data_IF_143633346466
#
_entry.id   IF_143633346466
#
_cell.length_a   1.000
_cell.length_b   1.000
_cell.length_c   1.000
_cell.angle_alpha   90.00
_cell.angle_beta   90.00
_cell.angle_gamma   90.00
#
_symmetry.space_group_name_H-M   'P 1'
#
loop_
_entity.id
_entity.type
_entity.pdbx_description
1 polymer ?
#
# COMPACT_ATOMS: atom_id res chain seq x y z
N UNK A 1 9.34 17.10 1.86
CA UNK A 1 9.93 15.02 2.32
C UNK A 1 10.58 14.47 1.28
N UNK A 2 11.70 13.81 2.14
CA UNK A 2 12.96 13.79 1.03
C UNK A 2 12.74 12.28 0.87
N UNK A 3 11.43 11.65 0.68
CA UNK A 3 11.69 10.38 -0.05
C UNK A 3 11.09 10.64 -1.37
N UNK A 4 11.80 9.17 -2.46
CA UNK A 4 11.64 9.51 -3.42
C UNK A 4 10.52 8.66 -3.55
N UNK A 5 9.75 9.41 -4.32
CA UNK A 5 8.44 9.13 -4.89
C UNK A 5 7.58 8.21 -4.60
N UNK A 6 6.07 8.42 -4.82
CA UNK A 6 5.09 7.39 -3.84
C UNK A 6 4.33 7.54 -5.30
N UNK A 7 3.67 5.79 -5.71
CA UNK A 7 2.52 5.44 -6.32
C UNK A 7 1.30 5.02 -5.80
N UNK A 8 0.26 5.57 -6.28
CA UNK A 8 -1.00 5.88 -5.41
C UNK A 8 -1.74 4.99 -6.73
N UNK A 9 -2.41 3.72 -6.54
CA UNK A 9 -3.03 3.54 -7.41
C UNK A 9 -4.84 3.01 -6.84
N UNK A 10 -5.88 3.34 -6.89
CA UNK A 10 -6.98 2.99 -6.46
C UNK A 10 -7.28 1.41 -6.80
N UNK A 11 -7.72 0.73 -5.92
CA UNK A 11 -8.13 -0.35 -6.04
C UNK A 11 -9.65 -0.92 -5.41
N UNK A 12 -9.51 -2.14 -5.54
CA UNK A 12 -11.18 -2.57 -4.71
C UNK A 12 -10.98 -3.83 -3.99
N UNK A 13 -11.42 -3.42 -2.40
CA UNK A 13 -10.56 -4.54 -1.82
C UNK A 13 -11.81 -5.47 -1.26
N UNK A 14 -11.67 -6.22 -0.93
CA UNK A 14 -13.15 -7.62 -0.32
C UNK A 14 -12.95 -7.29 1.23
N UNK A 15 -13.92 -7.19 1.99
CA UNK A 15 -14.10 -6.80 3.64
C UNK A 15 -15.18 -7.19 4.04
N UNK A 16 -15.43 -7.64 4.94
CA UNK A 16 -16.54 -7.40 6.49
C UNK A 16 -17.57 -6.51 6.13
N UNK A 17 -17.39 -5.34 5.29
CA UNK A 17 -18.07 -3.73 5.53
C UNK A 17 -19.85 -4.04 4.83
N UNK A 18 -20.64 -3.95 5.57
CA UNK A 18 -22.06 -3.80 5.04
C UNK A 18 -22.19 -3.29 3.74
N UNK A 19 -23.27 -3.25 3.06
CA UNK A 19 -23.92 -2.25 2.49
C UNK A 19 -23.21 -2.38 0.67
N UNK A 20 -22.16 -3.74 0.35
CA UNK A 20 -22.39 -3.59 -1.19
C UNK A 20 -21.94 -5.33 -0.95
N UNK A 21 -23.34 -5.93 -1.31
CA UNK A 21 -23.69 -7.15 -1.61
C UNK A 21 -23.65 -6.96 -2.95
N UNK A 22 -22.59 -8.23 -3.70
CA UNK A 22 -22.69 -8.66 -4.95
C UNK A 22 -23.66 -9.94 -5.13
N UNK A 23 -24.83 -9.81 -6.04
CA UNK A 23 -25.20 -11.02 -5.74
C UNK A 23 -24.97 -12.21 -6.69
N UNK A 24 -24.18 -11.92 -7.53
CA UNK A 24 -23.59 -12.75 -8.67
C UNK A 24 -22.45 -13.62 -7.63
N UNK A 25 -21.76 -13.15 -6.84
CA UNK A 25 -20.61 -13.62 -6.03
C UNK A 25 -21.03 -14.62 -4.29
N UNK A 26 -22.70 -13.89 -4.39
CA UNK A 26 -23.45 -14.90 -3.46
C UNK A 26 -24.17 -15.75 -3.47
N UNK A 27 -24.05 -16.06 -5.16
CA UNK A 27 -24.43 -17.62 -5.49
C UNK A 27 -23.22 -18.35 -5.99
N UNK A 28 -22.09 -18.11 -5.95
CA UNK A 28 -20.94 -18.90 -5.68
C UNK A 28 -20.20 -19.03 -3.79
N UNK A 29 -20.92 -19.00 -3.22
CA UNK A 29 -20.54 -18.74 -1.98
C UNK A 29 -19.90 -17.73 -1.38
N UNK A 30 -19.73 -16.78 -2.54
CA UNK A 30 -18.48 -15.96 -1.64
C UNK A 30 -19.50 -14.24 -1.24
N UNK A 31 -19.16 -14.44 -0.05
CA UNK A 31 -19.52 -13.23 0.40
C UNK A 31 -18.39 -11.95 0.59
N UNK A 32 -18.25 -11.04 -0.89
CA UNK A 32 -17.66 -10.21 -1.54
C UNK A 32 -18.19 -9.04 -1.32
N UNK A 33 -18.01 -8.01 -0.01
CA UNK A 33 -17.78 -6.69 -0.95
C UNK A 33 -16.72 -6.09 -0.91
N UNK A 34 -17.31 -5.19 -2.50
CA UNK A 34 -16.02 -4.76 -2.67
C UNK A 34 -16.27 -3.32 -2.44
N UNK A 35 -15.08 -2.99 -2.10
CA UNK A 35 -15.31 -1.15 -1.14
C UNK A 35 -13.71 -0.77 -1.88
N UNK A 36 -14.33 0.63 -2.11
CA UNK A 36 -12.82 1.21 -3.21
C UNK A 36 -11.27 1.57 -2.01
N UNK A 37 -10.47 0.95 -2.33
CA UNK A 37 -9.36 1.20 -1.44
C UNK A 37 -8.41 1.89 -2.37
N UNK A 38 -7.42 2.57 -1.46
CA UNK A 38 -5.83 2.89 -2.22
C UNK A 38 -4.75 2.21 -1.74
N UNK A 39 -4.19 1.68 -2.58
CA UNK A 39 -3.30 1.02 -2.85
C UNK A 39 -1.94 2.15 -2.84
N UNK A 40 -1.09 2.23 -1.83
CA UNK A 40 0.12 3.39 -1.73
C UNK A 40 1.52 2.19 -1.65
N UNK A 41 2.65 2.68 -2.51
CA UNK A 41 3.40 2.08 -2.82
C UNK A 41 4.98 3.05 -2.66
N UNK A 42 5.47 2.78 -2.01
CA UNK A 42 7.03 3.88 -2.36
C UNK A 42 8.30 2.91 -2.13
N UNK A 43 8.99 2.95 -2.30
CA UNK A 43 10.69 2.48 -2.28
C UNK A 43 11.32 3.80 -1.37
N UNK A 44 12.23 3.20 -0.26
CA UNK A 44 12.30 3.87 1.07
C UNK A 44 14.29 3.17 0.87
N UNK A 45 14.87 4.16 1.80
CA UNK A 45 15.87 3.54 1.81
C UNK A 45 15.89 2.80 3.13
N UNK A 46 16.44 1.75 3.38
CA UNK A 46 16.60 1.31 5.06
C UNK A 46 16.98 1.95 6.29
N UNK A 47 17.45 2.90 5.99
CA UNK A 47 17.68 3.65 7.45
C UNK A 47 16.54 4.51 7.53
N UNK A 48 15.86 4.89 6.46
CA UNK A 48 14.22 5.90 6.76
C UNK A 48 13.19 4.61 7.18
N UNK A 49 13.48 3.81 7.13
CA UNK A 49 12.21 2.99 6.92
C UNK A 49 11.14 3.35 8.58
N UNK A 50 11.67 3.19 9.68
CA UNK A 50 11.51 2.58 11.14
C UNK A 50 10.68 4.36 11.39
N UNK A 51 11.20 5.35 10.83
CA UNK A 51 10.71 7.04 10.51
C UNK A 51 9.48 7.14 10.32
N UNK A 52 9.36 6.34 8.91
CA UNK A 52 8.53 6.33 8.04
C UNK A 52 7.55 5.99 8.35
N UNK A 53 7.59 4.45 9.35
CA UNK A 53 6.52 3.50 9.62
C UNK A 53 5.82 4.74 10.79
N UNK A 54 6.54 5.19 11.37
CA UNK A 54 5.97 6.04 13.12
C UNK A 54 5.47 7.11 12.59
N UNK A 55 5.75 8.06 11.56
CA UNK A 55 4.98 8.60 10.95
C UNK A 55 3.80 8.75 10.19
N UNK A 56 3.54 7.34 10.15
CA UNK A 56 2.49 6.70 9.94
C UNK A 56 1.44 6.59 10.55
N UNK A 57 2.06 5.90 11.63
CA UNK A 57 1.18 5.49 12.83
C UNK A 57 0.62 6.87 13.61
N UNK A 58 1.46 7.80 13.69
CA UNK A 58 1.29 9.15 14.19
C UNK A 58 -0.03 10.06 13.43
N UNK A 59 0.29 9.97 12.09
CA UNK A 59 -0.58 10.75 11.65
C UNK A 59 -2.02 10.00 10.98
N UNK A 60 -1.54 8.71 10.57
CA UNK A 60 -2.75 7.82 10.09
C UNK A 60 -4.08 7.13 11.04
N UNK A 61 -3.29 6.67 11.83
CA UNK A 61 -3.63 5.79 12.63
C UNK A 61 -5.23 6.53 13.70
N UNK A 62 -6.44 5.78 13.30
CA UNK A 62 -7.34 6.27 14.37
C UNK A 62 -7.93 5.63 15.08
N UNK A 63 -7.03 4.54 15.57
CA UNK A 63 -7.83 3.58 16.69
C UNK A 63 -8.94 2.65 16.24
N UNK A 64 -9.54 2.72 15.12
CA UNK A 64 -10.72 2.16 14.41
C UNK A 64 -9.97 1.11 13.42
N UNK A 65 -10.92 -0.05 13.31
CA UNK A 65 -10.73 -0.95 12.50
C UNK A 65 -11.08 -0.15 11.13
N UNK A 66 -10.04 -0.69 9.80
CA UNK A 66 -10.20 0.33 8.35
C UNK A 66 -9.39 1.08 8.14
N UNK A 67 -8.22 1.13 9.11
CA UNK A 67 -7.53 2.54 9.19
C UNK A 67 -6.10 2.04 7.66
N UNK A 68 -6.15 0.56 7.37
CA UNK A 68 -5.31 0.13 6.92
C UNK A 68 -4.02 -0.73 7.37
N UNK A 69 -3.25 -1.01 6.18
CA UNK A 69 -2.12 -1.95 6.95
C UNK A 69 -1.08 -1.53 5.84
N UNK A 70 0.48 -1.80 6.84
CA UNK A 70 1.71 -1.84 5.70
C UNK A 70 2.39 -2.84 5.55
N UNK A 71 2.26 -3.52 4.19
CA UNK A 71 2.95 -4.29 3.67
C UNK A 71 4.62 -4.10 3.98
N UNK A 72 5.54 -4.73 4.15
CA UNK A 72 6.66 -4.23 3.84
C UNK A 72 7.77 -5.17 3.63
N UNK A 73 8.57 -5.17 2.10
CA UNK A 73 9.00 -6.01 1.62
C UNK A 73 10.45 -5.52 1.59
N UNK A 74 11.96 -6.24 0.59
CA UNK A 74 13.06 -6.21 0.34
C UNK A 74 13.07 -6.14 -0.97
N UNK A 75 13.37 -4.84 -1.48
CA UNK A 75 13.79 -4.83 -2.82
C UNK A 75 15.51 -5.32 -3.10
N UNK A 76 15.14 -6.45 -4.27
CA UNK A 76 16.60 -6.46 -4.51
C UNK A 76 17.48 -5.87 -4.93
N UNK A 77 16.84 -5.13 -6.54
CA UNK A 77 17.84 -4.26 -6.78
C UNK A 77 17.36 -3.03 -7.71
N UNK A 78 17.43 -1.67 -7.82
CA UNK A 78 16.65 -1.41 -9.00
C UNK A 78 17.91 -0.97 -9.56
N UNK A 79 16.89 -0.52 -10.95
CA UNK A 79 17.59 0.25 -12.23
C UNK A 79 16.76 1.45 -12.54
N UNK A 80 18.00 2.23 -12.91
CA UNK A 80 17.05 3.54 -13.54
C UNK A 80 17.54 3.51 -14.82
N UNK A 81 16.06 3.70 -16.01
CA UNK A 81 16.52 3.19 -16.99
C UNK A 81 16.78 4.55 -17.87
N UNK A 82 16.78 5.04 -17.46
CA UNK A 82 17.14 6.42 -18.77
C UNK A 82 19.00 6.48 -18.65
N UNK A 83 19.57 5.53 -17.41
CA UNK A 83 21.08 5.94 -17.44
C UNK A 83 21.69 4.16 -17.46
N UNK A 84 20.73 3.37 -16.98
CA UNK A 84 21.23 1.66 -16.30
C UNK A 84 22.19 1.96 -15.61
N UNK A 85 22.00 2.39 -14.71
CA UNK A 85 22.63 2.50 -13.31
C UNK A 85 22.09 2.03 -12.24
N UNK A 86 22.30 1.04 -11.59
CA UNK A 86 22.07 0.04 -10.59
C UNK A 86 22.68 0.92 -9.01
N UNK A 87 21.58 0.02 -8.22
CA UNK A 87 21.57 -0.04 -6.81
C UNK A 87 21.07 1.00 -5.95
N UNK A 88 21.60 1.22 -4.37
CA UNK A 88 20.82 2.54 -4.12
C UNK A 88 21.16 3.56 -4.62
N UNK A 89 21.97 3.86 -4.85
CA UNK A 89 22.04 5.74 -5.19
C UNK A 89 21.44 5.84 -6.38
N UNK A 90 20.43 5.16 -6.94
CA UNK A 90 19.28 5.86 -8.40
C UNK A 90 18.20 5.96 -7.63
N UNK A 91 18.30 5.76 -6.43
CA UNK A 91 17.00 6.18 -5.37
C UNK A 91 16.84 7.66 -5.61
#
# INVERSE_FOLDING_TARGET
NEYSGMTVLSAMGCGHQEGFDNPEFEKLGLEVNLLPKLYVMTVVWDEDLEDILSEIVDKLSTGNVGDGKVFISDIDDVMRIRTGERGKQVL
#
